data_IF_857898618468
#
_entry.id   IF_857898618468
#
_cell.length_a   1.000
_cell.length_b   1.000
_cell.length_c   1.000
_cell.angle_alpha   90.00
_cell.angle_beta   90.00
_cell.angle_gamma   90.00
#
_symmetry.space_group_name_H-M   'P 1'
#
loop_
_entity.id
_entity.type
_entity.pdbx_description
1 polymer ?
#
# COMPACT_ATOMS: atom_id res chain seq x y z
N UNK A 1 -3.25 2.10 12.31
CA UNK A 1 -4.95 2.21 12.13
C UNK A 1 -5.77 1.21 11.57
N UNK A 2 -5.01 1.01 10.39
CA UNK A 2 -5.81 -0.34 9.57
C UNK A 2 -5.41 -1.81 9.74
N UNK A 3 -4.49 -2.08 10.62
CA UNK A 3 -4.44 -3.50 11.03
C UNK A 3 -5.30 -3.51 11.99
N UNK A 4 -6.07 -2.83 13.15
CA UNK A 4 -7.10 -2.78 13.83
C UNK A 4 -8.71 -3.26 12.88
N UNK A 5 -8.68 -2.13 12.15
CA UNK A 5 -9.64 -1.95 10.98
C UNK A 5 -10.04 -2.89 10.10
N UNK A 6 -9.42 -3.47 9.72
CA UNK A 6 -9.28 -4.94 8.84
C UNK A 6 -9.47 -6.22 9.51
N UNK A 7 -10.93 -6.80 9.10
CA UNK A 7 -10.96 -8.17 9.33
C UNK A 7 -11.19 -8.48 10.31
N UNK A 8 -12.24 -7.76 11.04
CA UNK A 8 -12.30 -7.70 12.87
C UNK A 8 -11.07 -7.55 13.58
N UNK A 9 -10.11 -6.86 13.25
CA UNK A 9 -9.07 -6.84 14.13
C UNK A 9 -8.34 -7.86 14.03
N UNK A 10 -8.51 -8.45 12.81
CA UNK A 10 -7.14 -9.50 12.55
C UNK A 10 -6.19 -8.91 11.54
N UNK A 11 -6.58 -7.66 10.57
CA UNK A 11 -5.65 -7.65 10.10
C UNK A 11 -4.27 -7.46 9.82
N UNK A 12 -3.08 -7.18 8.56
CA UNK A 12 -1.75 -6.88 9.77
C UNK A 12 -1.54 -5.55 8.50
N UNK A 13 -0.86 -4.97 8.33
CA UNK A 13 -0.72 -3.84 8.18
C UNK A 13 1.35 -3.45 7.66
N UNK A 14 1.91 -3.14 6.92
CA UNK A 14 3.35 -3.41 6.77
C UNK A 14 3.91 -2.09 6.52
N UNK A 15 5.01 -1.62 7.10
CA UNK A 15 5.23 0.16 6.97
C UNK A 15 6.20 -0.01 5.99
N UNK A 16 6.30 0.79 4.54
CA UNK A 16 7.39 0.73 3.99
C UNK A 16 8.14 2.17 4.00
N UNK A 17 9.19 2.51 3.88
CA UNK A 17 10.30 3.20 3.52
C UNK A 17 9.76 3.66 2.16
N UNK A 18 9.40 4.85 1.57
CA UNK A 18 9.54 5.52 0.59
C UNK A 18 10.62 6.12 -0.13
N UNK A 19 11.38 6.07 0.31
CA UNK A 19 12.37 6.85 -0.38
C UNK A 19 13.11 5.50 -0.63
N UNK A 20 13.34 4.33 0.41
CA UNK A 20 14.57 2.97 -0.10
C UNK A 20 13.61 2.23 -1.21
N UNK A 21 12.32 2.53 -0.96
CA UNK A 21 11.48 1.70 -2.21
C UNK A 21 11.51 2.50 -3.37
N UNK A 22 12.33 3.08 -3.46
CA UNK A 22 12.11 4.01 -4.79
C UNK A 22 11.09 5.22 -5.40
N UNK A 23 9.93 5.11 -4.37
CA UNK A 23 8.63 5.77 -4.59
C UNK A 23 8.60 7.01 -4.67
N UNK A 24 9.54 7.62 -4.15
CA UNK A 24 9.91 9.41 -4.58
C UNK A 24 10.48 9.50 -5.68
N UNK A 25 10.76 9.21 -6.82
CA UNK A 25 11.26 9.98 -7.89
C UNK A 25 10.18 10.68 -8.43
N UNK A 26 10.57 11.54 -9.14
CA UNK A 26 9.98 12.55 -9.76
C UNK A 26 10.06 12.22 -11.36
N UNK A 27 10.78 11.33 -11.52
CA UNK A 27 11.75 11.00 -13.12
C UNK A 27 10.71 9.73 -13.41
N UNK A 28 10.39 8.45 -12.13
CA UNK A 28 10.44 7.58 -12.83
C UNK A 28 8.71 7.40 -12.36
N UNK A 29 7.85 8.55 -11.59
CA UNK A 29 6.82 8.69 -11.21
C UNK A 29 5.90 9.69 -11.57
N UNK A 30 4.62 9.49 -12.30
CA UNK A 30 3.75 10.54 -12.20
C UNK A 30 3.54 11.40 -11.23
N UNK A 31 3.37 10.85 -10.05
CA UNK A 31 2.77 11.39 -8.70
C UNK A 31 3.50 10.52 -7.67
N UNK A 32 4.77 10.93 -7.61
CA UNK A 32 5.61 10.13 -6.05
C UNK A 32 5.10 10.59 -4.60
N UNK A 33 5.39 9.21 -3.59
CA UNK A 33 4.70 9.74 -2.56
C UNK A 33 4.99 10.58 -1.99
N UNK A 34 5.70 11.70 -2.27
CA UNK A 34 5.90 12.99 -1.16
C UNK A 34 4.61 14.08 -1.54
N UNK A 35 4.23 13.79 -3.06
CA UNK A 35 3.05 14.52 -3.59
C UNK A 35 1.73 13.69 -3.92
N UNK A 36 1.76 12.47 -3.33
CA UNK A 36 0.55 11.40 -3.05
C UNK A 36 -0.47 11.83 -2.14
N UNK A 37 -0.67 13.19 -1.19
CA UNK A 37 -1.20 13.14 -0.68
C UNK A 37 -2.93 13.28 -1.08
N UNK A 38 -3.67 13.01 -0.45
CA UNK A 38 -4.86 12.83 -1.03
C UNK A 38 -5.92 14.06 -0.17
N UNK A 39 -6.27 15.30 -0.89
CA UNK A 39 -7.22 16.04 -0.79
C UNK A 39 -8.81 15.47 -0.43
N UNK A 40 -9.08 15.80 0.72
CA UNK A 40 -10.12 15.17 1.35
C UNK A 40 -11.12 16.50 0.62
N UNK A 41 -12.40 16.63 0.63
CA UNK A 41 -13.45 17.38 -0.22
C UNK A 41 -14.81 16.75 0.67
N UNK A 42 -15.57 17.92 1.08
CA UNK A 42 -17.10 17.73 1.38
C UNK A 42 -17.85 17.91 0.09
N UNK A 43 -17.81 18.44 -0.92
CA UNK A 43 -18.59 18.77 -2.31
C UNK A 43 -17.98 18.62 -3.03
N UNK A 44 -18.49 18.87 -4.01
CA UNK A 44 -17.78 18.61 -5.70
C UNK A 44 -17.24 19.87 -6.13
N UNK A 45 -15.90 19.86 -6.64
CA UNK A 45 -15.20 21.52 -6.63
C UNK A 45 -16.19 22.17 -7.80
N UNK A 46 -16.61 23.04 -7.60
CA UNK A 46 -16.87 23.85 -8.73
C UNK A 46 -16.25 24.56 -9.34
N UNK A 47 -16.37 24.75 -10.99
CA UNK A 47 -15.13 25.21 -11.66
C UNK A 47 -13.95 24.41 -12.39
N UNK A 48 -14.06 23.02 -12.12
CA UNK A 48 -13.28 22.24 -13.12
C UNK A 48 -13.20 22.04 -14.11
N UNK A 49 -14.70 22.73 -14.82
CA UNK A 49 -14.49 22.81 -16.00
C UNK A 49 -13.71 23.23 -17.09
N UNK A 50 -12.47 24.55 -16.63
CA UNK A 50 -11.67 25.10 -17.10
C UNK A 50 -10.16 23.51 -17.62
N UNK A 51 -10.76 22.45 -16.85
CA UNK A 51 -9.66 21.83 -17.43
C UNK A 51 -9.71 20.69 -18.87
N UNK A 52 -8.92 20.95 -19.83
CA UNK A 52 -9.09 20.65 -20.86
C UNK A 52 -9.30 19.19 -20.85
N UNK A 53 -10.52 18.45 -21.38
CA UNK A 53 -11.14 17.04 -21.27
C UNK A 53 -9.74 16.25 -22.50
N UNK A 54 -9.19 16.94 -23.19
CA UNK A 54 -8.06 16.38 -24.28
C UNK A 54 -6.86 16.25 -23.43
N UNK A 55 -6.52 17.33 -22.00
CA UNK A 55 -5.32 16.64 -21.81
C UNK A 55 -5.80 15.73 -20.42
N UNK A 56 -6.93 15.53 -19.97
CA UNK A 56 -7.56 14.16 -19.23
C UNK A 56 -7.37 13.00 -20.02
N UNK A 57 -7.96 12.77 -21.11
CA UNK A 57 -7.59 11.88 -21.71
C UNK A 57 -6.16 11.52 -22.55
N UNK A 58 -5.00 12.08 -22.02
CA UNK A 58 -3.82 12.36 -22.49
C UNK A 58 -2.99 11.27 -21.19
N UNK A 59 -4.00 11.03 -20.13
CA UNK A 59 -3.35 10.75 -18.68
C UNK A 59 -3.12 9.27 -19.19
N UNK A 60 -1.87 8.36 -19.21
CA UNK A 60 -1.53 7.38 -19.55
C UNK A 60 -1.71 6.88 -20.88
N UNK A 61 -1.77 7.93 -22.02
CA UNK A 61 -1.08 8.15 -23.11
C UNK A 61 0.21 7.97 -23.18
N UNK A 62 1.28 7.70 -24.79
CA UNK A 62 2.18 8.06 -24.81
C UNK A 62 2.60 8.88 -24.24
N UNK A 63 2.41 10.52 -24.19
CA UNK A 63 2.55 10.96 -23.91
C UNK A 63 2.78 11.29 -22.05
N UNK A 64 4.09 11.45 -21.95
CA UNK A 64 4.50 11.27 -19.90
C UNK A 64 3.64 12.87 -19.66
N UNK A 65 2.78 12.35 -19.07
CA UNK A 65 2.70 13.86 -18.11
C UNK A 65 3.37 13.57 -16.73
N UNK A 66 4.26 14.82 -16.88
CA UNK A 66 4.99 14.74 -15.36
C UNK A 66 4.84 16.04 -14.74
N UNK A 67 4.66 15.85 -13.08
CA UNK A 67 4.33 16.36 -11.75
C UNK A 67 3.88 18.17 -12.08
N UNK A 68 5.84 18.24 -12.30
CA UNK A 68 5.77 19.76 -12.57
C UNK A 68 5.48 20.41 -13.46
N UNK A 69 5.02 20.18 -14.16
CA UNK A 69 3.74 20.72 -15.55
C UNK A 69 2.86 20.54 -15.34
N UNK A 70 1.89 19.28 -14.76
CA UNK A 70 0.44 19.20 -14.53
C UNK A 70 0.19 19.04 -13.53
N UNK A 71 0.29 19.36 -12.41
CA UNK A 71 0.38 18.99 -10.94
C UNK A 71 -1.09 19.33 -10.42
N UNK A 72 -2.14 20.56 -11.29
CA UNK A 72 -3.53 20.57 -10.97
C UNK A 72 -4.23 20.06 -11.68
N UNK A 73 -4.14 19.24 -12.93
CA UNK A 73 -4.60 17.87 -13.66
C UNK A 73 -4.39 16.76 -13.20
N UNK A 74 -3.20 16.61 -12.70
CA UNK A 74 -3.45 14.79 -11.40
C UNK A 74 -3.82 15.12 -10.36
N UNK A 75 -3.89 16.53 -9.20
CA UNK A 75 -4.62 16.15 -7.99
C UNK A 75 -6.02 16.06 -8.83
N UNK A 76 -6.82 16.64 -9.70
CA UNK A 76 -8.02 16.55 -9.94
C UNK A 76 -8.04 15.41 -10.70
N UNK A 77 -7.24 14.52 -11.36
CA UNK A 77 -7.33 13.26 -11.85
C UNK A 77 -7.42 12.09 -10.98
N UNK A 78 -6.55 11.84 -9.97
CA UNK A 78 -6.40 10.83 -9.26
C UNK A 78 -6.20 11.15 -7.35
N UNK A 79 -6.30 12.16 -7.32
CA UNK A 79 -5.90 12.70 -5.64
C UNK A 79 -7.11 13.57 -4.71
N UNK A 80 -8.44 13.61 -5.44
CA UNK A 80 -9.29 14.03 -4.75
C UNK A 80 -10.57 12.66 -3.95
N UNK A 81 -10.68 12.62 -2.85
CA UNK A 81 -11.26 11.91 -2.23
C UNK A 81 -12.59 12.54 -0.95
N UNK A 82 -13.79 12.33 -0.56
CA UNK A 82 -14.24 12.44 -0.12
C UNK A 82 -14.26 12.71 1.63
N UNK A 83 -14.40 13.43 1.78
CA UNK A 83 -13.94 13.66 3.19
C UNK A 83 -14.52 13.04 4.22
N UNK A 84 -15.49 12.09 4.12
CA UNK A 84 -15.56 10.72 4.98
C UNK A 84 -15.10 9.81 5.21
N UNK A 85 -13.87 9.72 4.15
CA UNK A 85 -12.52 8.76 4.05
C UNK A 85 -11.24 9.31 4.58
N UNK A 86 -11.49 10.45 5.31
CA UNK A 86 -10.42 10.89 5.83
C UNK A 86 -9.19 10.73 6.61
N UNK A 87 -9.87 10.22 7.55
CA UNK A 87 -9.18 8.96 8.32
C UNK A 87 -8.37 7.67 7.87
N UNK A 88 -8.64 7.42 6.66
CA UNK A 88 -7.54 6.40 6.10
C UNK A 88 -6.34 7.05 5.55
N UNK A 89 -6.13 8.43 5.69
CA UNK A 89 -5.04 9.07 5.99
C UNK A 89 -4.10 8.52 4.49
N UNK A 90 -4.38 8.18 3.35
CA UNK A 90 -4.19 7.78 1.83
C UNK A 90 -3.08 8.58 1.28
N UNK A 91 -2.72 7.58 0.60
CA UNK A 91 -0.85 8.89 -0.02
C UNK A 91 -1.17 7.80 -1.32
N UNK A 92 -1.30 7.84 -2.57
CA UNK A 92 -1.33 7.66 -3.94
C UNK A 92 0.06 7.66 -4.71
N UNK A 93 0.67 6.82 -4.81
CA UNK A 93 2.03 6.93 -5.64
C UNK A 93 0.65 6.16 -7.42
N UNK A 94 1.61 7.31 -8.25
CA UNK A 94 0.90 6.88 -9.79
C UNK A 94 2.04 6.96 -10.73
N UNK A 95 2.25 5.67 -11.12
CA UNK A 95 2.86 5.35 -12.28
C UNK A 95 2.36 5.15 -14.04
N UNK A 96 3.15 6.04 -14.74
CA UNK A 96 2.00 5.53 -16.24
C UNK A 96 3.49 4.80 -16.96
N UNK A 97 2.44 3.51 -17.17
CA UNK A 97 3.21 2.16 -17.65
C UNK A 97 3.50 1.94 -19.02
N UNK A 98 3.40 3.25 -19.88
CA UNK A 98 4.04 3.55 -21.10
C UNK A 98 2.84 2.70 -21.96
N UNK A 99 3.23 2.63 -23.21
CA UNK A 99 2.68 2.16 -24.48
C UNK A 99 2.00 0.48 -24.25
N UNK A 100 1.38 0.75 -25.42
CA UNK A 100 0.47 -0.79 -25.97
C UNK A 100 1.24 -2.08 -25.61
N UNK A 101 2.54 -2.00 -25.68
CA UNK A 101 3.18 -3.40 -25.98
C UNK A 101 3.07 -3.86 -24.28
N UNK A 102 3.02 -3.03 -23.16
CA UNK A 102 2.46 -3.81 -22.00
C UNK A 102 1.57 -3.55 -21.84
N UNK A 103 0.56 -3.13 -22.28
CA UNK A 103 -0.97 -2.83 -22.05
C UNK A 103 -1.80 -4.08 -22.89
N UNK A 104 -1.26 -4.89 -23.88
CA UNK A 104 -2.13 -5.67 -24.71
C UNK A 104 -3.50 -6.16 -23.49
N UNK A 105 -4.32 -6.01 -23.94
CA UNK A 105 -5.71 -6.40 -23.53
C UNK A 105 -6.35 -7.91 -23.96
N UNK A 106 -5.35 -8.24 -25.03
CA UNK A 106 -5.51 -9.46 -25.88
C UNK A 106 -4.29 -10.77 -25.04
N UNK A 107 -3.39 -10.00 -24.49
CA UNK A 107 -2.43 -10.83 -23.59
C UNK A 107 -3.01 -11.32 -22.45
N UNK A 108 -3.56 -12.43 -22.35
CA UNK A 108 -3.73 -13.56 -20.88
C UNK A 108 -2.34 -14.33 -20.26
N UNK A 109 -1.53 -13.38 -20.81
CA UNK A 109 -0.27 -13.66 -20.15
C UNK A 109 0.48 -13.21 -19.17
N UNK A 110 1.49 -13.60 -18.01
CA UNK A 110 1.96 -13.21 -17.31
C UNK A 110 3.15 -12.72 -17.68
N UNK A 111 3.45 -11.68 -17.66
CA UNK A 111 4.96 -10.95 -18.41
C UNK A 111 5.67 -10.47 -17.11
N UNK A 112 7.08 -10.73 -17.48
CA UNK A 112 8.02 -9.61 -16.91
C UNK A 112 9.04 -8.74 -17.54
N UNK A 113 8.76 -7.26 -16.88
CA UNK A 113 9.52 -6.30 -18.18
C UNK A 113 10.12 -5.13 -17.25
N UNK A 114 10.89 -4.74 -18.06
CA UNK A 114 11.89 -3.75 -17.61
C UNK A 114 11.14 -2.28 -17.69
N UNK A 115 11.05 -1.15 -17.05
CA UNK A 115 10.27 0.16 -17.46
C UNK A 115 10.98 0.93 -15.98
N UNK A 116 12.20 2.00 -16.97
CA UNK A 116 12.85 2.98 -16.27
C UNK A 116 13.87 2.71 -15.22
N UNK A 117 14.61 1.75 -15.63
CA UNK A 117 15.49 0.39 -14.78
C UNK A 117 14.46 0.01 -13.87
N UNK A 118 13.28 0.05 -13.94
CA UNK A 118 12.60 -1.02 -12.81
C UNK A 118 12.03 -2.08 -13.41
N UNK A 119 12.24 -3.31 -12.67
CA UNK A 119 11.46 -4.38 -12.81
C UNK A 119 10.12 -4.67 -12.52
N UNK A 120 9.36 -5.07 -13.75
CA UNK A 120 7.67 -4.81 -13.29
C UNK A 120 7.50 -6.78 -13.66
N UNK A 121 6.18 -7.19 -13.11
CA UNK A 121 5.83 -8.25 -13.82
C UNK A 121 4.20 -7.79 -13.60
N UNK A 122 4.10 -8.27 -14.65
CA UNK A 122 2.72 -8.10 -15.07
C UNK A 122 1.55 -9.42 -14.78
N UNK A 123 0.93 -9.81 -13.75
CA UNK A 123 0.38 -10.62 -13.41
C UNK A 123 -1.51 -10.99 -13.84
N UNK A 124 -1.95 -11.76 -14.81
CA UNK A 124 -3.24 -11.65 -15.26
C UNK A 124 -4.08 -12.24 -14.27
N UNK A 125 -4.85 -11.76 -13.46
CA UNK A 125 -5.91 -12.53 -12.36
C UNK A 125 -7.15 -12.46 -12.97
N UNK A 126 -7.77 -13.38 -13.18
CA UNK A 126 -9.36 -13.82 -13.87
C UNK A 126 -9.36 -12.90 -14.95
N UNK A 127 -9.76 -11.92 -14.70
CA UNK A 127 -10.44 -10.71 -15.95
C UNK A 127 -9.58 -9.64 -15.99
N UNK A 128 -8.70 -9.11 -15.44
CA UNK A 128 -7.87 -7.92 -14.80
C UNK A 128 -6.52 -8.69 -14.92
N UNK A 129 -5.76 -7.41 -15.64
CA UNK A 129 -3.64 -7.70 -15.44
C UNK A 129 -3.73 -6.71 -13.95
N UNK A 130 -2.72 -7.12 -13.31
CA UNK A 130 -2.38 -6.38 -12.16
C UNK A 130 -0.89 -6.36 -12.57
N UNK A 131 0.10 -5.12 -12.29
CA UNK A 131 1.53 -4.86 -12.36
C UNK A 131 1.63 -4.46 -11.12
N UNK A 132 2.80 -5.16 -10.54
CA UNK A 132 3.61 -5.80 -9.48
C UNK A 132 5.13 -5.29 -9.80
N UNK A 133 5.42 -4.05 -8.66
CA UNK A 133 6.80 -3.74 -8.65
C UNK A 133 7.54 -4.62 -7.59
N UNK A 134 8.84 -4.63 -7.48
CA UNK A 134 9.34 -5.50 -6.49
C UNK A 134 9.88 -4.54 -5.73
N UNK A 135 9.73 -4.51 -4.10
CA UNK A 135 10.11 -3.85 -3.32
C UNK A 135 11.38 -3.96 -2.79
N UNK A 136 12.27 -3.56 -2.18
CA UNK A 136 13.53 -3.84 -1.87
C UNK A 136 13.61 -4.23 -0.80
N UNK A 137 14.15 -5.50 0.06
CA UNK A 137 13.95 -5.96 1.38
C UNK A 137 14.02 -4.80 2.30
N UNK A 138 15.40 -3.84 2.29
CA UNK A 138 15.94 -3.35 3.44
C UNK A 138 14.38 -1.65 3.34
N UNK A 139 13.58 -1.53 2.58
CA UNK A 139 12.56 -0.86 2.64
C UNK A 139 11.82 -1.42 3.12
N UNK A 140 11.14 -2.09 3.85
CA UNK A 140 10.31 -2.98 4.64
C UNK A 140 10.76 -2.00 6.09
N UNK A 141 9.93 -1.66 7.09
CA UNK A 141 10.62 -0.62 8.16
C UNK A 141 9.91 -1.59 9.74
N UNK A 142 8.55 -1.60 9.58
CA UNK A 142 7.55 -1.96 10.36
C UNK A 142 6.53 -2.85 10.35
N UNK A 143 5.75 -3.60 10.55
CA UNK A 143 4.85 -4.60 10.73
C UNK A 143 3.92 -4.05 11.57
N UNK A 144 2.06 -4.32 11.94
CA UNK A 144 1.34 -4.63 12.73
C UNK A 144 0.50 -5.27 12.27
N UNK A 145 0.19 -5.90 13.68
CA UNK A 145 -0.87 -6.86 13.71
C UNK A 145 -1.91 -6.20 14.52
N UNK A 146 -3.07 -6.54 14.10
CA UNK A 146 -4.36 -5.99 14.80
C UNK A 146 -4.56 -6.95 16.14
N UNK A 147 -5.13 -6.60 17.40
CA UNK A 147 -5.51 -7.24 18.28
C UNK A 147 -5.96 -8.92 18.23
N UNK A 148 -6.90 -9.01 17.42
CA UNK A 148 -7.66 -10.69 16.94
C UNK A 148 -6.32 -11.06 16.11
N UNK A 149 -5.51 -10.84 15.32
CA UNK A 149 -4.61 -11.74 14.88
C UNK A 149 -4.06 -12.94 15.19
N UNK A 150 -3.84 -13.06 16.58
CA UNK A 150 -3.27 -13.89 17.22
C UNK A 150 -4.09 -14.88 17.31
N UNK A 151 -5.48 -14.47 17.68
CA UNK A 151 -6.20 -15.70 18.44
C UNK A 151 -7.20 -16.37 17.50
N UNK A 152 -7.29 -14.95 15.70
CA UNK A 152 -7.68 -15.82 14.71
C UNK A 152 -6.99 -16.86 14.29
N UNK A 153 -5.03 -17.12 14.06
CA UNK A 153 -3.95 -18.04 13.87
C UNK A 153 -4.26 -18.73 14.76
N UNK A 154 -4.46 -18.91 15.62
CA UNK A 154 -4.43 -19.64 16.82
C UNK A 154 -5.80 -21.08 16.63
N UNK A 155 -7.11 -20.08 16.45
CA UNK A 155 -8.23 -20.68 15.95
C UNK A 155 -7.82 -22.30 14.94
N UNK A 156 -7.24 -21.67 13.84
CA UNK A 156 -6.58 -22.61 12.54
C UNK A 156 -5.87 -23.86 12.91
N UNK A 157 -5.44 -23.83 14.39
CA UNK A 157 -4.75 -25.31 14.98
C UNK A 157 -5.57 -25.94 15.53
N UNK A 158 -6.24 -26.86 15.23
CA UNK A 158 -6.57 -27.61 16.56
C UNK A 158 -5.92 -28.37 17.32
N UNK A 159 -4.35 -28.71 17.19
CA UNK A 159 -3.74 -29.51 17.92
C UNK A 159 -2.12 -28.94 18.35
N UNK A 160 -2.10 -26.95 19.50
CA UNK A 160 -0.72 -27.52 19.17
C UNK A 160 -0.31 -27.74 21.01
N UNK A 161 0.67 -28.89 20.28
CA UNK A 161 1.39 -29.44 21.16
C UNK A 161 2.30 -28.69 22.02
N UNK A 162 2.30 -27.42 22.17
CA UNK A 162 3.06 -26.60 22.63
C UNK A 162 1.41 -25.24 23.29
N UNK A 163 0.66 -25.47 24.02
CA UNK A 163 -0.11 -25.32 24.59
C UNK A 163 -0.53 -23.72 23.84
N UNK A 164 0.33 -23.14 23.95
CA UNK A 164 -0.11 -21.44 22.93
C UNK A 164 0.11 -20.96 21.79
N UNK A 165 1.94 -21.83 21.63
CA UNK A 165 2.26 -21.09 20.49
C UNK A 165 2.10 -21.02 19.09
N UNK A 166 1.86 -20.05 18.18
CA UNK A 166 0.68 -20.10 16.85
C UNK A 166 2.08 -20.10 15.79
N UNK A 167 2.47 -20.82 14.88
CA UNK A 167 3.91 -21.29 14.36
C UNK A 167 4.08 -19.83 13.41
N UNK A 168 3.14 -19.67 13.10
CA UNK A 168 2.95 -18.47 11.85
C UNK A 168 3.62 -16.95 12.47
N UNK A 169 3.00 -16.85 13.64
CA UNK A 169 3.11 -15.91 14.61
C UNK A 169 4.66 -15.46 14.88
N UNK A 170 5.11 -17.44 15.73
CA UNK A 170 6.77 -17.04 15.55
C UNK A 170 7.24 -17.33 14.49
N UNK A 171 6.81 -17.52 13.06
CA UNK A 171 7.82 -17.56 11.97
C UNK A 171 7.92 -16.04 11.34
N UNK A 172 6.58 -15.20 11.95
CA UNK A 172 6.79 -14.05 11.26
C UNK A 172 7.87 -12.87 12.65
N UNK A 173 7.60 -13.23 13.79
CA UNK A 173 8.78 -12.84 14.99
C UNK A 173 10.28 -12.96 14.48
N UNK A 174 10.47 -14.33 13.83
CA UNK A 174 12.15 -14.66 13.51
C UNK A 174 12.47 -13.88 12.51
N UNK A 175 11.17 -13.91 11.41
CA UNK A 175 11.44 -13.09 9.93
C UNK A 175 11.68 -11.67 10.65
N UNK A 176 11.19 -11.30 11.24
CA UNK A 176 11.18 -9.54 11.90
C UNK A 176 12.92 -9.18 12.12
N UNK A 177 13.00 -10.09 13.48
CA UNK A 177 14.20 -10.24 13.88
C UNK A 177 15.50 -10.13 13.12
N UNK A 178 15.53 -11.06 12.05
CA UNK A 178 15.97 -11.79 11.07
C UNK A 178 16.73 -10.23 10.12
N UNK A 179 15.33 -9.34 10.11
CA UNK A 179 15.09 -8.43 9.56
C UNK A 179 15.36 -7.11 10.03
N UNK A 180 15.85 -6.74 11.02
CA UNK A 180 15.37 -6.12 12.20
C UNK A 180 14.40 -5.17 11.67
N UNK A 181 13.42 -5.59 11.70
CA UNK A 181 11.72 -4.94 11.35
C UNK A 181 11.27 -4.97 12.76
N UNK A 182 10.42 -3.71 13.32
CA UNK A 182 9.86 -3.63 14.31
C UNK A 182 8.30 -4.63 14.31
N UNK A 183 8.09 -5.49 15.23
CA UNK A 183 7.01 -6.09 14.84
C UNK A 183 5.92 -5.61 16.06
N UNK A 184 4.89 -4.66 16.03
CA UNK A 184 3.86 -4.23 16.41
C UNK A 184 2.29 -5.34 16.99
N UNK A 185 2.09 -5.49 18.33
CA UNK A 185 0.67 -5.38 18.20
C UNK A 185 -0.47 -4.00 18.20
N UNK A 186 -1.61 -4.04 17.94
CA UNK A 186 -2.50 -2.92 17.67
C UNK A 186 -3.27 -3.39 18.52
N UNK A 187 -3.59 -2.29 19.81
CA UNK A 187 -4.73 -2.44 20.96
C UNK A 187 -5.56 -1.28 20.92
N UNK A 188 -6.89 -1.29 21.77
CA UNK A 188 -7.57 -0.21 22.19
C UNK A 188 -7.38 -0.29 23.25
N UNK A 189 -6.93 1.22 23.83
CA UNK A 189 -6.89 1.66 25.41
C UNK A 189 -8.67 1.97 26.18
N UNK A 190 -9.14 0.92 26.71
CA UNK A 190 -10.55 1.22 27.21
C UNK A 190 -10.48 2.52 28.07
N UNK A 191 -9.44 3.25 28.20
CA UNK A 191 -9.83 4.38 29.26
C UNK A 191 -9.63 5.68 28.14
N UNK A 192 -8.87 5.48 27.24
CA UNK A 192 -8.31 6.80 26.67
C UNK A 192 -9.51 6.42 25.52
N UNK A 193 -10.01 5.51 24.76
CA UNK A 193 -10.25 5.42 23.61
C UNK A 193 -9.29 5.16 22.34
N UNK A 194 -7.97 5.45 22.68
CA UNK A 194 -7.20 5.20 21.52
C UNK A 194 -6.48 4.44 21.24
N UNK A 195 -5.87 4.11 20.12
CA UNK A 195 -4.79 3.31 19.43
C UNK A 195 -3.65 3.11 20.59
N UNK A 196 -3.16 2.26 21.19
CA UNK A 196 -1.77 2.10 21.26
C UNK A 196 -0.75 0.86 20.75
N UNK A 197 -0.06 0.78 20.68
CA UNK A 197 0.94 0.22 20.05
C UNK A 197 1.35 -0.93 21.20
N UNK A 198 1.94 -2.14 21.05
CA UNK A 198 3.09 -2.87 21.70
C UNK A 198 4.02 -3.37 21.25
N UNK A 199 4.96 -3.32 21.55
CA UNK A 199 5.93 -4.30 20.46
C UNK A 199 5.82 -5.80 20.77
N UNK A 200 6.07 -6.72 19.86
CA UNK A 200 5.62 -8.11 20.62
C UNK A 200 7.36 -8.82 19.58
N UNK A 201 8.29 -8.32 18.68
CA UNK A 201 9.40 -8.86 18.73
C UNK A 201 10.38 -10.00 19.26
N UNK A 202 10.02 -9.58 20.85
CA UNK A 202 10.31 -10.22 22.20
C UNK A 202 9.80 -11.81 22.41
N UNK A 203 10.99 -12.38 23.14
CA UNK A 203 10.31 -14.08 23.54
C UNK A 203 9.51 -14.13 24.26
N UNK A 204 9.21 -12.81 25.42
CA UNK A 204 8.99 -12.71 26.30
C UNK A 204 6.90 -12.46 26.06
N UNK A 205 6.29 -13.67 25.94
CA UNK A 205 5.11 -14.03 26.59
C UNK A 205 4.62 -14.12 27.90
N UNK A 206 4.68 -13.97 28.62
CA UNK A 206 4.07 -13.32 30.14
C UNK A 206 2.57 -13.01 30.00
#
# INVERSE_FOLDING_TARGET
MWSHYADSHKGMVIGIDTEKAGLESFENYTIPAQRGEIIYVNTVLQHINSIDAVQLMQIGSKHHIWWKSHERLLKHAVLYKQLCWAYEEEVRVVKCLGSEEYHSYHSKEDKRFELDGEQWERKYIGSRSIFLKSIPSDAFVEIYLGENSYRDQRRKYDNLIDGYKVPKILQLKEFSRNNNIELFTVLVDTETWSLKRKIINSVDLD
#
